data_IF_051319734861
#
_entry.id   IF_051319734861
#
_cell.length_a   1.000
_cell.length_b   1.000
_cell.length_c   1.000
_cell.angle_alpha   90.00
_cell.angle_beta   90.00
_cell.angle_gamma   90.00
#
_symmetry.space_group_name_H-M   'P 1'
#
loop_
_entity.id
_entity.type
_entity.pdbx_description
1 polymer ?
#
# COMPACT_ATOMS: atom_id res chain seq x y z
N UNK A 1 2.74 -10.53 -10.34
CA UNK A 1 2.68 -9.96 -11.56
C UNK A 1 2.78 -11.27 -12.85
N UNK A 2 2.46 -12.82 -12.67
CA UNK A 2 2.08 -13.90 -13.61
C UNK A 2 0.92 -13.27 -13.77
N UNK A 3 -0.66 -13.29 -13.27
CA UNK A 3 -1.92 -13.26 -13.68
C UNK A 3 -2.00 -11.80 -14.69
N UNK A 4 -1.04 -11.02 -14.47
CA UNK A 4 -0.71 -10.07 -15.81
C UNK A 4 -0.13 -10.30 -17.10
N UNK A 5 0.66 -11.08 -17.27
CA UNK A 5 1.98 -11.83 -17.90
C UNK A 5 0.88 -13.16 -18.68
N UNK A 6 0.01 -13.09 -18.07
CA UNK A 6 -1.15 -14.69 -18.54
C UNK A 6 -2.55 -13.74 -19.21
N UNK A 7 -2.60 -12.80 -19.04
CA UNK A 7 -3.59 -11.61 -19.21
C UNK A 7 -4.94 -12.22 -18.55
N UNK A 8 -4.76 -12.20 -17.54
CA UNK A 8 -6.22 -12.93 -16.06
C UNK A 8 -6.07 -11.82 -15.22
N UNK A 9 -6.49 -10.20 -15.84
CA UNK A 9 -6.73 -9.04 -15.03
C UNK A 9 -7.34 -9.26 -14.11
N UNK A 10 -8.59 -10.20 -14.19
CA UNK A 10 -9.90 -10.14 -12.72
C UNK A 10 -8.97 -10.99 -12.22
N UNK A 11 -7.93 -12.05 -12.08
CA UNK A 11 -7.27 -12.77 -11.03
C UNK A 11 -6.10 -11.63 -10.53
N UNK A 12 -5.26 -10.76 -11.19
CA UNK A 12 -4.70 -9.84 -10.90
C UNK A 12 -5.60 -9.03 -10.06
N UNK A 13 -6.44 -8.47 -10.44
CA UNK A 13 -7.44 -7.46 -9.29
C UNK A 13 -8.21 -7.96 -8.58
N UNK A 14 -7.81 -9.18 -8.09
CA UNK A 14 -8.74 -9.80 -6.81
C UNK A 14 -7.63 -10.05 -6.08
N UNK A 15 -6.19 -10.93 -6.82
CA UNK A 15 -5.11 -10.63 -5.72
C UNK A 15 -4.50 -9.18 -4.81
N UNK A 16 -4.79 -8.45 -5.75
CA UNK A 16 -4.33 -7.06 -4.92
C UNK A 16 -5.41 -6.57 -4.30
N UNK A 17 -6.70 -6.55 -4.42
CA UNK A 17 -7.56 -6.20 -3.65
C UNK A 17 -6.92 -7.33 -2.04
N UNK A 18 -7.64 -8.42 -2.39
CA UNK A 18 -6.98 -8.81 -1.03
C UNK A 18 -5.92 -8.31 -0.52
N UNK A 19 -4.91 -8.61 -0.88
CA UNK A 19 -3.81 -7.97 -0.54
C UNK A 19 -3.73 -6.20 0.30
N UNK A 20 -4.42 -5.26 -0.70
CA UNK A 20 -4.18 -4.37 -0.34
C UNK A 20 -5.41 -3.98 1.72
N UNK A 21 -6.84 -4.85 1.35
CA UNK A 21 -7.46 -5.05 1.84
C UNK A 21 -7.31 -6.06 3.33
N UNK A 22 -7.41 -6.83 3.05
CA UNK A 22 -6.95 -8.22 4.27
C UNK A 22 -5.73 -7.93 4.61
N UNK A 23 -4.73 -7.46 4.33
CA UNK A 23 -3.32 -7.82 4.76
C UNK A 23 -2.71 -6.40 5.05
N UNK A 24 -2.39 -5.61 3.94
CA UNK A 24 -2.06 -3.74 4.43
C UNK A 24 -3.29 -2.94 5.33
N UNK A 25 -4.66 -3.06 5.23
CA UNK A 25 -5.71 -2.11 6.13
C UNK A 25 -6.05 -3.09 7.20
N UNK A 26 -6.36 -4.48 7.25
CA UNK A 26 -6.80 -4.54 8.43
C UNK A 26 -5.76 -5.67 9.39
N UNK A 27 -4.24 -5.73 8.79
CA UNK A 27 -3.40 -5.87 9.49
C UNK A 27 -2.29 -5.54 9.97
N UNK A 28 -1.54 -4.93 8.76
CA UNK A 28 -0.42 -4.33 8.84
C UNK A 28 -0.49 -2.96 9.69
N UNK A 29 -1.30 -1.99 8.75
CA UNK A 29 -1.85 -0.64 9.83
C UNK A 29 -2.38 -0.78 11.22
N UNK A 30 -2.60 -1.78 11.69
CA UNK A 30 -3.37 -1.81 12.61
C UNK A 30 -2.42 -2.47 13.81
N UNK A 31 -1.44 -3.28 13.48
CA UNK A 31 -0.23 -3.69 14.03
C UNK A 31 0.79 -2.81 14.46
N UNK A 32 0.62 -1.64 13.42
CA UNK A 32 1.44 -0.45 13.47
C UNK A 32 1.27 0.30 14.66
N UNK A 33 -0.12 0.49 14.66
CA UNK A 33 -0.83 1.78 15.45
C UNK A 33 0.14 1.85 17.33
N UNK A 34 0.26 1.10 18.15
CA UNK A 34 0.93 1.26 18.98
C UNK A 34 2.43 1.83 18.99
N UNK A 35 3.01 1.27 17.82
CA UNK A 35 4.20 1.76 17.58
C UNK A 35 4.12 3.34 17.31
N UNK A 36 3.05 4.03 16.18
CA UNK A 36 3.13 5.24 16.27
C UNK A 36 2.48 5.40 17.28
N UNK A 37 1.84 5.24 18.14
CA UNK A 37 1.34 6.00 19.49
C UNK A 37 2.70 6.11 20.61
N UNK A 38 3.80 5.04 20.45
CA UNK A 38 4.59 5.11 21.57
C UNK A 38 5.82 6.17 21.75
N UNK A 39 6.50 6.21 22.64
CA UNK A 39 7.63 6.91 23.01
C UNK A 39 8.81 6.98 21.95
N UNK A 40 9.07 5.81 21.30
CA UNK A 40 10.38 5.86 20.50
C UNK A 40 10.07 6.37 18.97
N UNK A 41 10.82 7.08 18.92
CA UNK A 41 10.97 8.59 18.00
C UNK A 41 11.19 7.80 16.79
N UNK A 42 12.82 6.92 16.75
CA UNK A 42 13.09 6.56 16.02
C UNK A 42 12.19 5.19 15.32
N UNK A 43 11.71 4.19 16.33
CA UNK A 43 11.16 3.15 16.00
C UNK A 43 9.65 3.83 15.04
N UNK A 44 8.94 5.13 15.57
CA UNK A 44 8.34 5.94 14.63
C UNK A 44 8.28 6.19 13.34
N UNK A 45 9.61 6.89 13.52
CA UNK A 45 10.15 7.21 11.55
C UNK A 45 10.45 5.92 10.71
N UNK A 46 11.31 5.07 11.31
CA UNK A 46 11.53 4.14 10.46
C UNK A 46 9.68 3.49 10.20
N UNK A 47 8.91 2.68 11.10
CA UNK A 47 7.74 2.69 10.70
C UNK A 47 6.76 3.50 9.43
N UNK A 48 6.83 5.02 9.79
CA UNK A 48 6.05 5.21 8.75
C UNK A 48 6.95 5.57 7.61
N UNK A 49 7.83 5.51 7.60
CA UNK A 49 8.54 5.08 5.87
C UNK A 49 8.60 3.55 5.35
N UNK A 50 8.21 2.83 6.40
CA UNK A 50 8.75 1.17 5.63
C UNK A 50 6.62 0.92 5.37
N UNK A 51 5.61 1.72 6.02
CA UNK A 51 4.06 2.02 5.91
C UNK A 51 4.33 2.81 4.90
N UNK A 52 4.62 4.14 4.14
CA UNK A 52 4.48 5.25 3.23
C UNK A 52 5.75 4.29 1.81
N UNK A 53 6.43 3.61 2.31
CA UNK A 53 7.07 2.93 0.94
C UNK A 53 6.36 1.78 0.56
N UNK A 54 5.45 0.75 1.47
CA UNK A 54 4.49 -0.32 0.77
C UNK A 54 3.52 0.31 0.19
N UNK A 55 2.81 1.94 0.65
CA UNK A 55 1.63 2.63 0.15
C UNK A 55 2.26 2.86 -1.51
N UNK A 56 3.61 3.28 -1.60
CA UNK A 56 3.90 3.61 -2.62
C UNK A 56 3.88 2.59 -4.04
N UNK A 57 3.92 1.39 -3.56
CA UNK A 57 3.95 0.19 -4.19
C UNK A 57 3.08 -0.63 -4.48
N UNK A 58 1.57 0.03 -3.34
CA UNK A 58 0.59 -0.68 -3.78
C UNK A 58 0.08 0.59 -5.24
N UNK A 59 -0.08 1.63 -4.89
CA UNK A 59 -0.29 2.82 -5.92
C UNK A 59 0.33 2.10 -7.08
N UNK A 60 1.83 1.98 -7.12
CA UNK A 60 2.38 1.69 -8.86
C UNK A 60 1.42 0.25 -8.97
N UNK A 61 1.35 -0.77 -8.42
CA UNK A 61 1.02 -2.17 -8.93
C UNK A 61 -0.36 -1.74 -9.20
N UNK A 62 -1.26 -1.20 -8.61
CA UNK A 62 -2.74 -0.59 -8.44
C UNK A 62 -2.89 0.41 -9.69
N UNK A 63 -2.35 1.28 -9.91
CA UNK A 63 -2.55 2.16 -11.44
C UNK A 63 -3.50 1.80 -12.68
N UNK A 64 -2.54 0.68 -13.05
CA UNK A 64 -3.13 -0.10 -14.38
C UNK A 64 -4.96 -0.32 -14.34
N UNK A 65 -5.26 -0.34 -13.04
CA UNK A 65 -6.62 -0.50 -12.65
C UNK A 65 -7.64 0.36 -12.29
N UNK A 66 -7.13 1.19 -11.79
CA UNK A 66 -7.75 2.47 -11.27
C UNK A 66 -6.64 4.40 -11.00
N UNK A 67 -6.32 4.48 -12.59
CA UNK A 67 -4.99 5.31 -12.76
C UNK A 67 -5.61 6.60 -12.56
N UNK A 68 -6.75 6.74 -12.20
CA UNK A 68 -7.29 8.69 -11.78
C UNK A 68 -7.08 8.80 -10.14
N UNK A 69 -7.78 7.31 -9.58
CA UNK A 69 -7.77 7.70 -8.06
C UNK A 69 -5.58 7.15 -7.83
N UNK A 70 -5.08 6.32 -8.17
CA UNK A 70 -3.84 6.15 -7.66
C UNK A 70 -2.75 7.81 -8.00
N UNK A 71 -3.15 8.21 -9.50
CA UNK A 71 -2.71 9.46 -9.14
C UNK A 71 -3.14 10.56 -8.29
N UNK A 72 -4.53 10.55 -8.00
CA UNK A 72 -4.38 11.75 -7.28
C UNK A 72 -4.14 11.56 -5.67
N UNK A 73 -3.89 10.56 -5.20
CA UNK A 73 -3.18 9.85 -3.83
C UNK A 73 -1.70 9.90 -4.25
N UNK A 74 -1.30 9.93 -4.75
CA UNK A 74 0.04 10.00 -5.46
C UNK A 74 1.04 11.33 -5.66
N UNK A 75 -0.16 12.32 -5.92
CA UNK A 75 0.10 13.70 -5.99
C UNK A 75 0.26 14.18 -4.60
N UNK A 76 -0.90 13.62 -3.63
CA UNK A 76 -0.82 14.22 -2.25
C UNK A 76 0.60 13.19 -1.26
N UNK A 77 0.79 12.16 -1.48
CA UNK A 77 1.71 11.50 -0.97
C UNK A 77 3.28 11.05 -1.37
N UNK A 78 3.44 11.17 -2.66
CA UNK A 78 5.16 11.64 -3.01
C UNK A 78 5.66 12.44 -2.34
N UNK A 79 5.44 13.98 -2.06
CA UNK A 79 6.43 14.48 -1.69
C UNK A 79 6.71 14.45 -0.25
N UNK A 80 7.82 13.64 0.19
CA UNK A 80 8.21 13.43 1.59
C UNK A 80 9.47 14.18 2.09
#
# INVERSE_FOLDING_TARGET
TRAIEEHKYNEAAAALYHFVWNVYCDWYLELIKPILTGTDDAAKTETKASAAWVLDQILLVLHPFMPFLTEELWQKTATR
#
